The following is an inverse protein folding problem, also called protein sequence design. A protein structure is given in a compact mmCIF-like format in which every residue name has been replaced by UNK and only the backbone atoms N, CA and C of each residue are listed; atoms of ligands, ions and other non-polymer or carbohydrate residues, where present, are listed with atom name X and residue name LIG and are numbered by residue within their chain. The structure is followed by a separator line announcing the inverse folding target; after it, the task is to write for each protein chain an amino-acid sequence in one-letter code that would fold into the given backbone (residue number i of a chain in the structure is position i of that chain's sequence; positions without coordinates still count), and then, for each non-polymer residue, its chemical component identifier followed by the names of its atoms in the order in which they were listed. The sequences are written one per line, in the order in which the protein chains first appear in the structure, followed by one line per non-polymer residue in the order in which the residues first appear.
data_IF_084463112300
#
_entry.id   IF_084463112300
#
_cell.length_a   1.000
_cell.length_b   1.000
_cell.length_c   1.000
_cell.angle_alpha   90.00
_cell.angle_beta   90.00
_cell.angle_gamma   90.00
#
_symmetry.space_group_name_H-M   'P 1'
#
loop_
_entity.id
_entity.type
_entity.pdbx_description
1 polymer ?
#
# COMPACT_ATOMS: atom_id res chain seq x y z
N UNK A 1 14.27 14.33 24.58
CA UNK A 1 14.68 12.83 25.23
C UNK A 1 14.27 12.48 26.87
N UNK A 2 14.22 13.60 27.53
CA UNK A 2 13.29 13.16 28.82
C UNK A 2 12.39 12.99 28.83
N UNK A 3 11.27 12.58 27.88
CA UNK A 3 9.68 12.34 27.51
C UNK A 3 10.27 11.17 27.34
N UNK A 4 10.43 10.63 26.10
CA UNK A 4 10.91 9.30 25.76
C UNK A 4 11.87 8.73 26.93
N UNK A 5 12.73 8.98 27.90
CA UNK A 5 13.57 8.03 28.24
C UNK A 5 12.09 7.79 29.89
N UNK A 6 11.53 9.10 30.07
CA UNK A 6 10.53 8.73 31.47
C UNK A 6 9.38 7.61 30.93
N UNK A 7 9.03 7.79 29.56
CA UNK A 7 7.83 6.59 28.92
C UNK A 7 8.63 4.88 29.06
N UNK A 8 10.00 5.23 28.39
CA UNK A 8 10.68 3.97 28.54
C UNK A 8 10.58 2.83 29.68
N UNK A 9 11.27 4.54 30.73
CA UNK A 9 11.76 3.97 32.14
C UNK A 9 10.38 3.47 32.83
N UNK A 10 8.94 3.55 32.77
CA UNK A 10 8.23 3.54 32.94
C UNK A 10 7.21 1.81 32.47
N UNK A 11 7.79 1.88 31.37
CA UNK A 11 7.53 0.21 30.52
C UNK A 11 8.70 -0.66 30.95
N UNK A 12 9.53 -0.38 31.18
CA UNK A 12 10.82 -1.14 31.98
C UNK A 12 12.22 -0.29 31.85
N UNK A 13 12.27 -0.73 33.55
CA UNK A 13 13.57 0.28 34.04
C UNK A 13 14.50 -0.38 33.46
N UNK A 14 14.72 -1.53 32.88
CA UNK A 14 16.02 -2.40 32.59
C UNK A 14 16.11 -2.18 31.08
N UNK A 15 15.35 -1.39 30.60
CA UNK A 15 15.92 -0.94 28.99
C UNK A 15 17.11 -0.58 28.72
N UNK A 16 17.38 -0.63 27.70
CA UNK A 16 19.01 -0.82 26.81
C UNK A 16 19.04 -0.32 25.68
N UNK A 17 20.29 -0.14 24.85
CA UNK A 17 20.56 -0.09 23.04
C UNK A 17 19.11 0.22 22.67
N UNK A 18 19.02 1.15 23.30
CA UNK A 18 18.06 2.57 22.53
C UNK A 18 18.61 2.77 21.17
N UNK A 19 18.16 2.60 19.85
CA UNK A 19 18.51 3.18 18.10
C UNK A 19 17.41 3.64 17.85
N UNK A 20 17.65 4.93 17.27
CA UNK A 20 17.29 5.05 15.98
C UNK A 20 17.04 4.82 14.65
N UNK A 21 15.74 3.99 13.93
CA UNK A 21 15.93 3.34 12.86
C UNK A 21 15.92 4.52 11.62
N UNK A 22 16.26 4.05 10.71
CA UNK A 22 16.11 4.90 9.74
C UNK A 22 15.04 5.65 9.04
N UNK A 23 15.04 7.51 8.75
CA UNK A 23 13.60 8.09 8.98
C UNK A 23 13.23 7.42 7.78
N UNK A 24 11.78 6.82 8.05
CA UNK A 24 10.63 6.78 6.91
C UNK A 24 10.13 8.26 6.66
N UNK A 25 10.05 8.16 5.20
CA UNK A 25 9.57 9.88 4.89
C UNK A 25 8.37 10.07 5.17
N UNK A 26 7.68 9.34 6.67
CA UNK A 26 6.60 9.85 7.11
C UNK A 26 7.20 10.99 8.45
N UNK A 27 6.15 11.30 8.77
CA UNK A 27 6.14 12.57 10.15
C UNK A 27 6.75 11.79 11.44
N UNK A 28 6.89 10.33 11.21
CA UNK A 28 7.30 9.72 12.69
C UNK A 28 8.75 9.10 12.83
N UNK A 29 8.91 9.17 14.11
CA UNK A 29 10.05 8.69 14.60
C UNK A 29 9.94 7.33 15.24
N UNK A 30 10.92 6.48 14.63
CA UNK A 30 10.95 4.70 15.07
C UNK A 30 12.18 4.31 15.82
N UNK A 31 12.43 3.64 17.04
CA UNK A 31 13.28 3.61 17.87
C UNK A 31 13.38 2.49 18.10
N UNK A 32 14.46 1.56 17.92
CA UNK A 32 14.81 -0.31 18.50
C UNK A 32 15.14 0.01 19.89
N UNK A 33 14.88 -1.05 20.66
CA UNK A 33 15.37 -0.68 22.07
C UNK A 33 15.38 -2.15 22.73
N UNK A 34 16.22 -2.51 23.46
CA UNK A 34 15.88 -4.20 24.37
C UNK A 34 15.68 -3.78 25.81
N UNK A 35 14.72 -4.31 26.05
CA UNK A 35 14.19 -4.91 27.48
C UNK A 35 14.09 -6.37 27.71
N UNK A 36 14.77 -6.97 29.04
CA UNK A 36 15.32 -7.90 29.16
C UNK A 36 15.33 -9.17 28.10
N UNK A 37 15.04 -9.86 27.73
CA UNK A 37 15.67 -10.64 26.77
C UNK A 37 15.14 -10.91 24.75
N UNK A 38 14.47 -9.22 24.85
CA UNK A 38 13.75 -8.78 23.87
C UNK A 38 13.59 -7.49 23.12
N UNK A 39 13.68 -7.66 22.09
CA UNK A 39 13.64 -6.13 21.42
C UNK A 39 11.83 -5.45 21.01
N UNK A 40 12.09 -4.57 21.47
CA UNK A 40 10.66 -3.83 21.15
C UNK A 40 11.10 -2.60 20.26
N UNK A 41 9.72 -2.12 19.36
CA UNK A 41 9.48 -0.53 18.74
C UNK A 41 9.42 0.18 19.37
N UNK A 42 9.50 1.33 19.72
CA UNK A 42 9.33 2.61 20.02
C UNK A 42 8.81 3.53 19.19
N UNK A 43 7.75 3.88 19.15
CA UNK A 43 7.22 5.21 17.43
C UNK A 43 6.85 6.79 18.40
N UNK A 44 7.32 7.70 17.75
CA UNK A 44 7.34 8.90 18.10
C UNK A 44 6.49 9.46 17.26
N UNK A 45 5.51 10.16 17.30
CA UNK A 45 4.44 10.92 16.34
C UNK A 45 3.63 12.06 16.83
N UNK A 46 3.54 13.73 16.34
CA UNK A 46 3.04 14.47 16.68
C UNK A 46 1.64 14.30 16.46
N UNK A 47 0.67 13.64 14.74
CA UNK A 47 0.29 13.48 14.25
C UNK A 47 -0.63 12.26 15.49
N UNK A 48 -1.61 12.88 16.53
CA UNK A 48 -2.44 12.69 17.17
C UNK A 48 -3.74 11.29 16.46
N UNK A 49 -4.41 12.39 15.62
CA UNK A 49 -5.56 11.34 14.90
C UNK A 49 -4.88 10.42 14.01
N UNK A 50 -3.77 10.01 13.18
CA UNK A 50 -3.36 9.44 12.59
C UNK A 50 -2.65 8.22 13.84
N UNK A 51 -2.19 8.53 14.88
CA UNK A 51 -2.06 7.65 15.69
C UNK A 51 -3.07 6.93 16.68
N UNK A 52 -4.39 7.49 16.84
CA UNK A 52 -5.66 7.10 17.15
C UNK A 52 -6.24 5.79 16.42
N UNK A 53 -6.07 6.21 14.94
CA UNK A 53 -6.73 5.15 13.88
C UNK A 53 -5.62 3.71 14.23
N UNK A 54 -4.33 3.99 13.97
CA UNK A 54 -3.35 3.21 14.79
C UNK A 54 -3.59 2.49 15.74
N UNK A 55 -3.64 2.84 16.62
CA UNK A 55 -4.35 1.87 17.55
C UNK A 55 -5.62 1.24 17.83
N UNK A 56 -6.64 1.66 17.94
CA UNK A 56 -7.76 1.11 17.41
C UNK A 56 -7.61 0.07 15.85
N UNK A 57 -7.13 0.54 14.87
CA UNK A 57 -7.16 -0.89 13.97
C UNK A 57 -6.00 -1.54 14.36
N UNK A 58 -5.09 -1.58 15.18
CA UNK A 58 -4.15 -2.59 15.76
C UNK A 58 -4.62 -3.46 16.54
N UNK A 59 -5.59 -2.83 17.65
CA UNK A 59 -6.61 -3.58 18.68
C UNK A 59 -7.72 -4.16 18.02
N UNK A 60 -8.04 -4.04 17.20
CA UNK A 60 -9.01 -4.71 15.94
C UNK A 60 -8.07 -5.96 15.17
N UNK A 61 -7.16 -5.26 14.62
CA UNK A 61 -6.31 -6.65 14.11
C UNK A 61 -5.66 -8.16 14.59
N UNK A 62 -5.24 -7.37 15.87
CA UNK A 62 -4.99 -8.16 17.25
C UNK A 62 -6.11 -9.42 17.21
N UNK A 63 -7.08 -9.34 17.22
CA UNK A 63 -8.61 -10.21 17.36
C UNK A 63 -8.87 -11.03 16.13
N UNK A 64 -8.02 -10.50 15.02
CA UNK A 64 -8.24 -11.27 13.91
C UNK A 64 -7.04 -11.75 13.30
N UNK A 65 -7.24 -12.62 14.70
CA UNK A 65 -5.38 -13.86 14.49
C UNK A 65 -3.96 -13.23 14.31
N UNK A 66 -3.48 -12.01 14.96
CA UNK A 66 -2.60 -11.18 15.55
C UNK A 66 -1.50 -11.12 14.12
N UNK A 67 -2.34 -10.44 13.11
CA UNK A 67 -1.57 -10.03 11.59
C UNK A 67 -0.99 -8.91 11.80
N UNK A 68 -0.81 -8.17 13.07
CA UNK A 68 0.16 -6.89 13.12
C UNK A 68 1.00 -6.88 14.32
N UNK A 69 1.95 -5.67 14.64
CA UNK A 69 2.88 -6.27 15.51
C UNK A 69 1.47 -5.50 16.72
N UNK A 70 1.65 -6.22 18.40
CA UNK A 70 1.08 -5.63 19.60
C UNK A 70 1.13 -4.47 19.51
N UNK A 71 0.54 -3.63 20.13
CA UNK A 71 0.64 -2.41 20.60
C UNK A 71 0.73 -2.63 22.64
N UNK A 72 1.82 -2.17 23.02
CA UNK A 72 2.23 -2.55 23.93
C UNK A 72 1.85 -1.85 25.23
N UNK A 73 2.53 -0.31 25.07
CA UNK A 73 2.14 0.77 25.55
C UNK A 73 2.00 2.10 24.85
N UNK A 74 0.46 2.56 24.97
CA UNK A 74 0.60 4.02 24.87
C UNK A 74 0.57 5.28 26.40
N UNK A 75 1.08 6.05 25.83
CA UNK A 75 1.18 7.32 26.42
C UNK A 75 -0.06 8.20 26.79
N UNK A 76 -0.30 9.02 27.79
CA UNK A 76 -1.03 9.91 28.07
C UNK A 76 -1.87 10.35 27.01
N UNK A 77 -0.54 11.19 26.17
CA UNK A 77 -1.19 12.16 24.97
C UNK A 77 -0.95 11.60 23.82
N UNK A 78 -0.81 10.23 23.76
CA UNK A 78 -1.09 9.41 22.69
C UNK A 78 -0.41 9.74 21.37
N UNK A 79 1.49 10.22 21.53
CA UNK A 79 2.44 10.86 20.86
C UNK A 79 3.36 9.60 21.09
N UNK A 80 3.66 8.75 22.12
CA UNK A 80 4.14 7.75 22.36
C UNK A 80 3.58 6.45 22.64
N UNK A 81 4.47 5.48 21.66
CA UNK A 81 4.02 4.25 22.10
C UNK A 81 5.33 3.16 21.95
N UNK A 82 4.80 2.34 22.36
CA UNK A 82 5.41 0.56 22.23
C UNK A 82 5.04 -0.31 21.66
N UNK A 83 5.35 -1.15 20.91
CA UNK A 83 5.10 -1.94 19.89
C UNK A 83 6.12 -2.91 19.61
N UNK A 84 5.41 -4.68 19.63
CA UNK A 84 6.48 -5.71 19.32
C UNK A 84 7.65 -5.16 18.41
N UNK A 85 8.38 -5.73 18.23
CA UNK A 85 9.43 -5.95 17.24
C UNK A 85 9.72 -7.49 16.06
N UNK A 86 9.31 -6.88 14.93
CA UNK A 86 8.65 -7.72 13.81
C UNK A 86 10.19 -7.72 13.15
N UNK A 87 10.84 -7.50 13.58
CA UNK A 87 12.41 -7.64 12.51
C UNK A 87 12.30 -6.64 11.34
N UNK A 88 13.97 -6.98 10.64
CA UNK A 88 13.99 -5.99 9.49
C UNK A 88 13.38 -6.13 8.14
N UNK A 89 13.07 -7.63 8.26
CA UNK A 89 13.02 -8.27 7.34
C UNK A 89 11.74 -8.62 6.48
N UNK A 90 11.48 -7.62 5.21
CA UNK A 90 10.62 -7.12 4.44
C UNK A 90 9.88 -8.38 3.35
N UNK A 91 8.93 -8.96 2.83
CA UNK A 91 8.67 -9.69 1.72
C UNK A 91 9.41 -8.97 0.60
N UNK A 92 9.57 -7.77 0.43
CA UNK A 92 10.18 -7.37 -1.12
C UNK A 92 11.73 -7.51 -0.69
N UNK A 93 12.13 -7.82 0.30
CA UNK A 93 13.70 -7.82 0.66
C UNK A 93 14.01 -9.15 -0.20
N UNK A 94 13.11 -9.95 0.36
CA UNK A 94 13.37 -11.75 0.45
C UNK A 94 13.08 -11.67 -1.63
N UNK A 95 12.04 -10.98 -2.06
CA UNK A 95 11.88 -11.17 -2.71
C UNK A 95 13.48 -10.48 -4.21
N UNK A 96 13.65 -9.45 -3.97
CA UNK A 96 15.08 -8.96 -4.50
C UNK A 96 16.14 -9.98 -4.09
N UNK A 97 16.18 -10.82 -3.18
CA UNK A 97 17.44 -11.68 -3.06
C UNK A 97 17.18 -12.92 -3.38
N UNK A 98 15.69 -13.31 -4.22
CA UNK A 98 15.36 -14.62 -4.85
C UNK A 98 15.56 -15.96 -3.74
N UNK A 99 14.83 -15.59 -2.25
CA UNK A 99 14.95 -16.26 -1.84
C UNK A 99 13.60 -17.70 -1.47
N UNK A 100 14.56 -18.66 -1.71
CA UNK A 100 13.34 -19.94 -1.99
C UNK A 100 12.48 -19.88 -1.34
N UNK A 101 11.90 -19.38 0.14
CA UNK A 101 10.70 -19.25 0.56
C UNK A 101 9.47 -17.97 0.20
N UNK A 102 10.12 -17.37 -0.37
CA UNK A 102 9.35 -16.13 -1.19
C UNK A 102 8.21 -16.39 -1.27
N UNK A 103 7.69 -17.55 -2.46
CA UNK A 103 6.72 -17.43 -3.11
C UNK A 103 5.20 -18.15 -1.93
N UNK A 104 6.05 -19.12 -1.26
CA UNK A 104 5.03 -19.93 0.25
C UNK A 104 4.76 -18.36 1.10
N UNK A 105 5.77 -17.51 1.23
CA UNK A 105 5.01 -16.28 1.43
C UNK A 105 4.58 -15.13 1.18
N UNK A 106 4.27 -14.79 0.26
CA UNK A 106 3.36 -14.32 -0.93
C UNK A 106 1.87 -14.77 -0.80
N UNK A 107 1.77 -16.25 -0.53
CA UNK A 107 0.43 -17.06 -0.31
C UNK A 107 0.17 -16.47 0.92
N UNK A 108 1.01 -16.84 1.71
CA UNK A 108 0.45 -16.29 3.59
C UNK A 108 0.26 -14.88 2.89
N UNK A 109 0.52 -14.29 2.74
CA UNK A 109 0.23 -12.99 2.52
C UNK A 109 -1.21 -12.53 1.75
N UNK A 110 -1.50 -12.68 0.39
CA UNK A 110 -3.09 -12.89 -0.04
C UNK A 110 -3.98 -13.80 0.50
N UNK A 111 -3.41 -14.95 1.34
CA UNK A 111 -4.63 -15.36 2.09
C UNK A 111 -4.58 -14.68 3.24
N UNK A 112 -4.01 -14.10 3.93
CA UNK A 112 -4.12 -13.30 5.21
C UNK A 112 -5.03 -12.11 5.13
N UNK A 113 -4.64 -11.50 4.22
CA UNK A 113 -5.34 -10.15 3.42
C UNK A 113 -6.76 -10.54 3.06
N UNK A 114 -7.43 -11.40 2.48
CA UNK A 114 -8.21 -11.42 2.19
C UNK A 114 -9.65 -12.11 3.59
N UNK A 115 -8.82 -12.89 4.32
CA UNK A 115 -9.19 -12.78 5.89
C UNK A 115 -9.33 -11.69 6.66
N UNK A 116 -8.29 -10.36 6.14
CA UNK A 116 -8.42 -9.35 7.35
C UNK A 116 -9.30 -8.33 6.68
N UNK A 117 -9.24 -8.34 5.30
CA UNK A 117 -10.22 -7.45 4.92
C UNK A 117 -11.87 -7.60 4.76
N UNK A 118 -11.96 -9.31 4.68
CA UNK A 118 -13.65 -9.65 5.71
C UNK A 118 -14.20 -9.60 6.61
N UNK A 119 -12.81 -9.98 7.42
CA UNK A 119 -13.24 -9.81 9.15
C UNK A 119 -13.18 -9.11 9.99
N UNK A 120 -12.37 -8.01 9.29
CA UNK A 120 -12.46 -6.55 9.64
C UNK A 120 -13.85 -5.38 9.29
N UNK A 121 -14.15 -6.00 7.81
CA UNK A 121 -15.07 -4.94 7.88
C UNK A 121 -16.30 -5.60 8.98
N UNK A 122 -16.19 -6.49 8.94
CA UNK A 122 -17.52 -7.01 9.41
C UNK A 122 -17.22 -6.40 11.45
N UNK A 123 -16.39 -5.50 11.75
CA UNK A 123 -16.60 -4.60 13.02
C UNK A 123 -15.69 -3.63 13.35
N UNK A 124 -15.36 -3.42 11.98
CA UNK A 124 -14.90 -1.94 12.16
C UNK A 124 -16.16 -0.78 11.83
N UNK A 125 -15.61 0.77 12.75
CA UNK A 125 -16.54 1.37 12.72
C UNK A 125 -15.62 2.75 11.83
N UNK A 126 -15.72 2.92 10.64
CA UNK A 126 -15.30 3.99 9.86
C UNK A 126 -15.15 5.44 10.30
N UNK A 127 -15.84 5.54 11.06
CA UNK A 127 -15.30 7.16 11.88
C UNK A 127 -14.29 6.97 12.93
N UNK A 128 -14.04 5.97 13.33
CA UNK A 128 -12.69 6.13 13.92
C UNK A 128 -11.64 5.83 13.25
N UNK A 129 -11.37 6.13 11.87
CA UNK A 129 -10.19 5.72 10.95
C UNK A 129 -9.52 7.35 10.56
N UNK A 130 -8.49 7.39 10.39
CA UNK A 130 -7.98 8.90 10.29
C UNK A 130 -8.02 8.63 8.69
N UNK A 131 -8.44 10.53 8.54
CA UNK A 131 -8.59 11.27 7.03
C UNK A 131 -9.70 10.80 6.54
N UNK A 132 -10.00 9.63 5.71
CA UNK A 132 -11.19 9.14 5.01
C UNK A 132 -11.61 7.97 5.38
N UNK A 133 -13.38 7.93 5.63
CA UNK A 133 -13.73 6.65 5.86
C UNK A 133 -14.02 5.90 4.86
N UNK A 134 -14.16 6.27 3.62
CA UNK A 134 -14.38 5.81 1.94
C UNK A 134 -13.22 6.11 1.12
N UNK A 135 -13.10 5.34 0.32
CA UNK A 135 -12.30 5.22 -1.09
C UNK A 135 -13.71 5.78 -2.01
N UNK A 136 -13.61 7.54 -2.24
CA UNK A 136 -14.47 7.54 -2.83
C UNK A 136 -13.73 8.74 -3.73
N UNK A 137 -14.86 9.14 -4.98
CA UNK A 137 -14.65 10.12 -6.10
C UNK A 137 -13.86 11.42 -6.05
N UNK A 138 -13.44 11.66 -4.89
CA UNK A 138 -12.65 12.69 -4.46
C UNK A 138 -11.46 11.81 -4.56
N UNK A 139 -11.02 11.15 -3.76
CA UNK A 139 -9.91 10.19 -3.47
C UNK A 139 -9.61 9.70 -4.91
N UNK A 140 -10.12 9.26 -5.35
CA UNK A 140 -9.92 8.86 -6.70
C UNK A 140 -9.54 9.88 -7.57
N UNK A 141 -10.12 10.67 -8.07
CA UNK A 141 -9.75 12.05 -8.81
C UNK A 141 -8.32 12.35 -8.34
N UNK A 142 -7.82 12.73 -7.06
CA UNK A 142 -7.15 13.40 -6.26
C UNK A 142 -5.04 12.38 -6.76
N UNK A 143 -5.78 11.31 -6.68
CA UNK A 143 -5.18 10.58 -7.45
C UNK A 143 -4.55 10.41 -8.89
N UNK A 144 -5.53 10.28 -9.64
CA UNK A 144 -5.42 10.25 -11.21
C UNK A 144 -4.98 11.60 -11.40
N UNK A 145 -5.42 13.23 -10.86
CA UNK A 145 -4.37 14.74 -11.16
C UNK A 145 -3.29 14.07 -10.73
N UNK A 146 -2.47 13.59 -9.69
CA UNK A 146 -1.61 13.39 -8.83
C UNK A 146 -0.59 12.48 -10.37
N UNK A 147 -0.77 12.07 -11.42
CA UNK A 147 -0.80 11.31 -12.36
C UNK A 147 -0.58 12.07 -13.13
N UNK A 148 -1.38 13.02 -13.83
CA UNK A 148 -1.53 13.98 -14.74
C UNK A 148 -0.64 15.11 -14.04
N UNK A 149 -0.53 15.77 -12.87
CA UNK A 149 0.46 16.86 -12.60
C UNK A 149 1.62 16.60 -12.38
N UNK A 150 2.02 15.65 -11.86
CA UNK A 150 3.37 15.17 -11.32
C UNK A 150 3.85 14.27 -12.64
N UNK A 151 3.48 14.06 -13.81
CA UNK A 151 4.16 13.12 -14.29
C UNK A 151 3.46 13.75 -15.94
N UNK A 152 2.26 13.52 -16.29
CA UNK A 152 1.85 13.72 -17.96
C UNK A 152 2.46 15.75 -18.51
N UNK A 153 2.05 16.64 -17.31
CA UNK A 153 1.90 17.86 -17.84
C UNK A 153 3.64 18.00 -17.85
N UNK A 154 4.41 17.15 -17.12
CA UNK A 154 6.26 17.58 -16.95
C UNK A 154 7.00 16.95 -18.39
N UNK A 155 6.35 15.87 -19.28
CA UNK A 155 6.52 15.07 -19.97
C UNK A 155 6.81 16.12 -21.26
N UNK A 156 5.57 17.02 -21.01
CA UNK A 156 5.16 17.73 -22.47
C UNK A 156 4.64 16.76 -23.82
N UNK A 157 4.06 15.72 -22.97
CA UNK A 157 3.41 15.07 -24.14
C UNK A 157 1.95 16.05 -24.61
N UNK A 158 1.83 15.68 -25.72
CA UNK A 158 0.44 16.57 -26.78
C UNK A 158 -0.67 15.11 -26.49
N UNK A 159 -1.77 15.35 -25.52
CA UNK A 159 -3.21 14.76 -25.34
C UNK A 159 -4.37 15.75 -25.00
N UNK A 160 -5.55 15.38 -25.22
CA UNK A 160 -6.84 16.29 -24.99
C UNK A 160 -6.81 16.12 -23.37
N UNK A 161 -6.70 17.52 -22.89
CA UNK A 161 -6.80 17.23 -21.25
C UNK A 161 -8.06 17.37 -21.03
N UNK A 162 -9.32 17.81 -21.84
CA UNK A 162 -10.41 17.64 -21.73
C UNK A 162 -11.34 16.31 -21.58
N UNK A 163 -10.82 15.92 -23.02
CA UNK A 163 -11.51 13.83 -23.09
C UNK A 163 -10.42 13.32 -21.58
N UNK A 164 -9.49 13.85 -21.02
CA UNK A 164 -8.80 12.89 -20.24
C UNK A 164 -9.51 13.13 -18.85
N UNK A 165 -9.63 14.25 -18.81
CA UNK A 165 -10.62 14.49 -17.35
C UNK A 165 -11.62 14.15 -17.45
N UNK A 166 -12.38 14.48 -18.65
CA UNK A 166 -14.01 13.69 -18.53
C UNK A 166 -13.37 11.53 -18.02
N UNK A 167 -12.34 11.02 -18.69
CA UNK A 167 -12.47 9.80 -18.50
C UNK A 167 -11.70 9.59 -17.45
N UNK A 168 -10.97 10.68 -16.35
CA UNK A 168 -10.55 10.50 -15.53
C UNK A 168 -11.76 10.52 -14.27
N UNK A 169 -13.02 11.23 -14.48
CA UNK A 169 -14.23 11.79 -13.72
C UNK A 169 -14.94 10.04 -14.21
N UNK A 170 -14.87 9.24 -15.41
CA UNK A 170 -15.60 7.97 -15.51
C UNK A 170 -14.78 7.05 -14.55
N UNK A 171 -13.26 6.81 -14.69
CA UNK A 171 -12.89 6.13 -13.40
C UNK A 171 -13.17 6.18 -12.35
N UNK A 172 -13.56 6.97 -12.13
CA UNK A 172 -13.41 7.36 -10.40
C UNK A 172 -15.03 7.22 -10.25
N UNK A 173 -16.09 6.97 -10.95
CA UNK A 173 -17.40 6.69 -11.01
C UNK A 173 -17.14 5.14 -10.71
N UNK A 174 -16.78 4.51 -11.66
CA UNK A 174 -16.56 3.15 -11.77
C UNK A 174 -15.87 2.45 -10.59
N UNK A 175 -15.06 3.11 -9.94
CA UNK A 175 -14.32 2.93 -8.47
C UNK A 175 -15.21 2.81 -7.36
N UNK A 176 -16.17 4.22 -7.47
CA UNK A 176 -17.22 3.98 -6.33
C UNK A 176 -18.20 2.84 -6.65
N UNK A 177 -18.72 2.45 -7.97
CA UNK A 177 -18.99 1.50 -8.29
C UNK A 177 -18.91 -0.17 -8.01
N UNK A 178 -17.57 -0.41 -7.64
CA UNK A 178 -17.16 -1.54 -7.42
C UNK A 178 -17.94 -2.72 -6.65
N UNK A 179 -17.93 -3.56 -6.91
CA UNK A 179 -19.02 -4.72 -6.49
C UNK A 179 -18.28 -4.87 -4.72
N UNK A 180 -17.00 -5.52 -4.72
CA UNK A 180 -16.49 -5.92 -3.36
C UNK A 180 -15.47 -4.95 -2.87
N UNK A 181 -16.43 -3.92 -1.75
CA UNK A 181 -16.00 -2.66 -0.82
C UNK A 181 -16.09 -3.21 0.64
N UNK A 182 -14.84 -3.57 1.21
CA UNK A 182 -14.68 -3.60 2.81
C UNK A 182 -13.56 -3.27 2.77
N UNK A 183 -12.82 -3.80 3.71
CA UNK A 183 -11.70 -3.07 4.84
C UNK A 183 -10.46 -3.02 3.57
N UNK A 184 -10.38 -1.87 3.26
CA UNK A 184 -8.80 -1.45 1.91
C UNK A 184 -7.51 -1.22 2.81
N UNK A 185 -6.75 -1.94 2.91
CA UNK A 185 -5.20 -1.36 3.70
C UNK A 185 -5.06 -0.15 2.67
N UNK A 186 -4.71 -0.35 1.87
CA UNK A 186 -4.73 1.31 0.88
C UNK A 186 -2.57 1.12 0.43
N UNK A 187 -2.18 0.82 1.36
CA UNK A 187 -0.47 1.01 0.81
C UNK A 187 -0.20 -1.03 1.05
N UNK A 188 -1.07 -1.66 0.78
CA UNK A 188 -0.62 -3.05 0.97
C UNK A 188 0.84 -3.55 -0.09
N UNK A 189 1.75 -3.08 0.30
CA UNK A 189 2.73 -3.58 -0.65
C UNK A 189 4.13 -4.56 -0.05
N UNK A 190 4.88 -5.11 -0.68
CA UNK A 190 5.75 -6.26 -0.20
C UNK A 190 7.07 -5.59 0.74
N UNK A 191 7.30 -4.17 1.23
CA UNK A 191 8.10 -3.62 1.55
C UNK A 191 6.78 -3.00 3.60
N UNK A 192 5.90 -3.45 3.31
CA UNK A 192 5.01 -3.33 4.62
C UNK A 192 4.84 -4.99 5.36
N UNK A 193 4.85 -5.52 4.42
CA UNK A 193 4.84 -6.92 4.70
C UNK A 193 6.28 -7.83 5.35
N UNK A 194 6.38 -7.40 6.54
CA UNK A 194 7.81 -8.08 7.41
C UNK A 194 7.47 -9.21 8.11
N UNK A 195 8.72 -10.05 7.83
CA UNK A 195 8.49 -11.42 8.25
C UNK A 195 9.30 -11.77 9.16
N UNK A 196 8.81 -12.84 10.44
CA UNK A 196 9.04 -13.22 11.58
C UNK A 196 9.06 -14.37 11.72
N UNK A 197 9.72 -15.65 11.80
CA UNK A 197 9.88 -16.90 12.21
C UNK A 197 8.70 -17.57 10.67
N UNK A 198 9.43 -16.97 9.45
CA UNK A 198 8.45 -17.56 8.45
C UNK A 198 7.01 -17.18 8.49
N UNK A 199 6.39 -16.39 9.35
CA UNK A 199 5.57 -15.86 9.28
C UNK A 199 5.33 -13.96 8.74
N UNK A 200 4.19 -13.72 8.05
CA UNK A 200 3.89 -12.53 7.49
C UNK A 200 3.68 -11.95 9.00
N UNK A 201 3.66 -10.84 8.49
CA UNK A 201 3.29 -9.76 9.48
C UNK A 201 2.81 -8.32 8.70
N UNK A 202 1.83 -7.26 9.14
CA UNK A 202 1.30 -6.06 7.87
C UNK A 202 1.87 -5.21 9.09
N UNK A 203 2.29 -4.06 8.89
CA UNK A 203 2.53 -2.58 9.20
C UNK A 203 2.05 -1.56 8.03
N UNK A 204 2.19 -0.29 8.76
CA UNK A 204 1.25 1.00 7.96
C UNK A 204 0.12 0.83 7.43
N UNK A 205 -1.01 0.11 8.20
CA UNK A 205 -2.38 0.33 7.87
C UNK A 205 -3.15 1.45 8.31
N UNK A 206 -2.78 2.19 9.14
CA UNK A 206 -3.33 3.49 9.48
C UNK A 206 -4.23 4.15 8.71
N UNK A 207 -4.03 4.36 6.91
CA UNK A 207 -4.40 4.78 6.29
C UNK A 207 -5.51 3.65 5.59
N UNK A 208 -5.88 2.64 6.28
CA UNK A 208 -7.02 1.91 5.88
C UNK A 208 -8.34 2.40 5.82
N UNK A 209 -9.26 2.21 4.66
CA UNK A 209 -10.39 2.93 5.00
C UNK A 209 -11.37 1.69 3.98
N UNK A 210 -12.74 2.10 3.95
CA UNK A 210 -13.65 1.56 3.05
C UNK A 210 -13.74 1.88 1.98
N UNK A 211 -13.19 0.56 0.87
CA UNK A 211 -13.21 0.41 -0.44
C UNK A 211 -12.51 -0.78 -0.98
N UNK A 212 -12.06 -0.75 -2.77
CA UNK A 212 -12.37 -1.66 -3.36
C UNK A 212 -10.95 -3.21 -2.67
N UNK A 213 -11.09 -3.92 -2.71
CA UNK A 213 -10.55 -5.01 -1.63
C UNK A 213 -9.42 -5.31 -2.44
N UNK A 214 -9.83 -4.97 -3.84
CA UNK A 214 -8.79 -5.86 -5.23
C UNK A 214 -7.33 -4.79 -5.36
N UNK A 215 -7.76 -3.24 -4.83
CA UNK A 215 -6.71 -2.39 -4.84
C UNK A 215 -5.88 -2.35 -3.70
N UNK A 216 -5.66 -3.29 -3.22
CA UNK A 216 -4.39 -4.08 -1.83
C UNK A 216 -3.78 -5.18 -3.04
N UNK A 217 -4.56 -6.00 -3.31
CA UNK A 217 -3.74 -7.32 -4.27
C UNK A 217 -3.70 -6.56 -5.51
N UNK A 218 -3.66 -5.95 -6.07
CA UNK A 218 -3.07 -4.75 -6.94
C UNK A 218 -1.54 -4.41 -6.52
N UNK A 219 -1.98 -3.62 -5.78
CA UNK A 219 -0.28 -2.95 -4.75
C UNK A 219 0.65 -4.06 -4.74
N UNK A 220 0.41 -5.01 -4.30
CA UNK A 220 0.76 -6.29 -3.98
C UNK A 220 1.91 -6.86 -5.17
N UNK A 221 0.38 -7.22 -6.24
CA UNK A 221 1.21 -8.15 -7.02
C UNK A 221 2.03 -7.19 -8.53
N UNK A 222 1.52 -5.76 -8.66
CA UNK A 222 1.85 -4.85 -9.63
C UNK A 222 3.04 -3.88 -8.99
N UNK A 223 3.40 -4.30 -7.93
CA UNK A 223 4.77 -3.46 -7.32
C UNK A 223 5.91 -3.49 -7.84
N UNK A 224 6.07 -2.36 -8.99
CA UNK A 224 7.29 -2.42 -10.08
C UNK A 224 8.98 -2.78 -9.71
N UNK A 225 8.96 -2.87 -8.59
CA UNK A 225 10.03 -3.39 -7.80
C UNK A 225 10.31 -4.60 -7.44
N UNK A 226 9.41 -5.35 -7.05
CA UNK A 226 9.03 -6.69 -6.61
C UNK A 226 9.34 -7.56 -8.07
N UNK A 227 8.48 -6.99 -9.13
CA UNK A 227 8.75 -7.54 -10.64
C UNK A 227 8.51 -9.15 -11.03
N UNK A 228 7.13 -9.37 -10.08
CA UNK A 228 6.99 -10.09 -10.03
C UNK A 228 6.19 -10.58 -11.58
N UNK A 229 6.43 -12.17 -12.12
CA UNK A 229 6.12 -12.72 -13.39
C UNK A 229 4.63 -13.22 -13.82
N UNK A 230 4.52 -13.00 -15.03
CA UNK A 230 2.83 -12.88 -15.33
C UNK A 230 2.07 -14.10 -14.20
N UNK A 231 2.88 -15.25 -14.50
CA UNK A 231 2.26 -16.64 -13.37
C UNK A 231 2.45 -16.67 -11.92
N UNK A 232 3.07 -15.65 -11.70
CA UNK A 232 3.45 -15.40 -9.45
C UNK A 232 1.99 -14.70 -9.79
N UNK A 233 1.71 -13.72 -10.91
CA UNK A 233 0.50 -12.30 -10.67
C UNK A 233 -0.30 -13.42 -10.85
N UNK A 234 -0.65 -14.37 -11.82
CA UNK A 234 -1.98 -15.30 -11.74
C UNK A 234 -2.50 -16.34 -11.09
N UNK A 235 -0.83 -16.74 -10.46
CA UNK A 235 -1.20 -17.59 -8.79
C UNK A 235 -1.74 -17.03 -7.69
N UNK A 236 -1.21 -16.08 -7.27
CA UNK A 236 -1.71 -15.53 -6.61
C UNK A 236 -3.10 -14.76 -6.27
N UNK A 237 -3.41 -14.05 -7.81
CA UNK A 237 -4.51 -13.79 -7.49
C UNK A 237 -5.45 -15.01 -7.45
N UNK A 238 -5.45 -16.15 -8.19
CA UNK A 238 -6.26 -17.90 -8.19
C UNK A 238 -6.47 -17.59 -6.45
N UNK A 239 -5.19 -17.44 -5.69
CA UNK A 239 -4.98 -18.16 -4.34
C UNK A 239 -6.19 -16.91 -4.17
N UNK A 240 -5.94 -15.65 -4.12
CA UNK A 240 -6.43 -14.82 -3.17
C UNK A 240 -8.48 -15.15 -3.40
N UNK A 241 -8.98 -14.83 -4.51
CA UNK A 241 -9.98 -15.74 -4.94
C UNK A 241 -10.47 -16.63 -4.71
N UNK A 242 -9.86 -17.67 -4.56
CA UNK A 242 -10.28 -18.79 -3.89
C UNK A 242 -10.62 -18.50 -2.69
N UNK A 243 -9.69 -17.80 -1.96
CA UNK A 243 -10.12 -17.30 -0.10
C UNK A 243 -11.38 -16.39 -0.36
N UNK A 244 -11.91 -15.28 -1.32
CA UNK A 244 -12.94 -14.70 -1.30
C UNK A 244 -14.24 -15.96 -1.32
N UNK A 245 -13.85 -16.72 -2.33
CA UNK A 245 -14.89 -17.52 -2.62
C UNK A 245 -15.39 -18.08 -1.34
N UNK A 246 -14.55 -18.77 -0.71
CA UNK A 246 -14.84 -19.31 0.89
C UNK A 246 -15.17 -18.53 1.65
N UNK A 247 -15.07 -17.34 1.85
CA UNK A 247 -15.10 -16.35 2.49
C UNK A 247 -16.86 -15.51 2.60
N UNK A 248 -17.00 -15.82 1.04
CA UNK A 248 -18.13 -15.10 0.63
C UNK A 248 -19.15 -16.16 -0.46
N UNK A 249 -19.59 -17.39 0.28
CA UNK A 249 -20.01 -18.53 -1.08
C UNK A 249 -21.02 -17.97 -1.63
N UNK A 250 -22.13 -16.90 -1.09
CA UNK A 250 -23.02 -16.89 -2.00
C UNK A 250 -23.07 -15.72 -2.57
N UNK A 251 -21.87 -14.87 -2.41
CA UNK A 251 -22.07 -13.53 -2.42
C UNK A 251 -20.74 -13.15 -3.81
N UNK A 252 -19.60 -13.89 -4.02
CA UNK A 252 -18.76 -14.04 -4.59
C UNK A 252 -18.82 -14.51 -6.53
N UNK A 253 -18.99 -13.59 -7.13
CA UNK A 253 -18.40 -14.08 -8.66
C UNK A 253 -17.32 -13.42 -8.93
N UNK A 254 -16.76 -13.88 -9.81
CA UNK A 254 -15.50 -13.98 -10.29
C UNK A 254 -15.59 -13.18 -11.15
N UNK A 255 -16.41 -12.72 -12.32
CA UNK A 255 -16.50 -11.78 -13.15
C UNK A 255 -16.73 -10.20 -12.77
N UNK A 256 -17.46 -10.32 -11.95
CA UNK A 256 -17.79 -8.75 -11.03
C UNK A 256 -15.92 -8.71 -10.47
N UNK A 257 -15.84 -9.56 -9.66
CA UNK A 257 -14.48 -9.27 -9.00
C UNK A 257 -13.28 -8.93 -10.19
N UNK A 258 -12.84 -9.40 -11.73
CA UNK A 258 -12.15 -9.51 -12.09
C UNK A 258 -12.57 -7.60 -13.10
N UNK A 259 -13.61 -7.48 -12.89
CA UNK A 259 -13.93 -5.61 -13.32
C UNK A 259 -13.13 -5.15 -12.38
N UNK A 260 -13.96 -5.14 -10.76
CA UNK A 260 -13.04 -4.36 -9.81
C UNK A 260 -11.40 -4.77 -10.05
N UNK A 261 -10.73 -5.35 -10.30
CA UNK A 261 -9.46 -5.72 -10.32
C UNK A 261 -8.75 -4.63 -11.53
N UNK A 262 -9.38 -5.00 -12.65
CA UNK A 262 -8.94 -4.39 -13.99
C UNK A 262 -8.89 -2.64 -13.41
N UNK A 263 -10.10 -2.43 -12.60
CA UNK A 263 -10.06 -0.88 -12.83
C UNK A 263 -9.56 -0.34 -11.34
N UNK A 264 -9.39 -0.96 -10.39
CA UNK A 264 -8.15 -0.86 -9.49
C UNK A 264 -6.52 -1.14 -9.70
N UNK A 265 -6.63 -1.71 -10.96
CA UNK A 265 -5.12 -1.76 -12.10
C UNK A 265 -5.03 -0.78 -12.38
N UNK A 266 -5.63 0.04 -13.29
CA UNK A 266 -5.57 1.07 -13.88
C UNK A 266 -5.31 2.58 -12.90
N UNK A 267 -5.95 2.55 -11.76
CA UNK A 267 -5.68 3.54 -10.96
C UNK A 267 -4.37 3.69 -10.06
N UNK A 268 -4.21 2.46 -9.72
CA UNK A 268 -3.07 1.96 -9.12
C UNK A 268 -1.54 2.32 -9.72
N UNK A 269 -1.71 1.92 -10.48
CA UNK A 269 -0.22 1.83 -12.15
C UNK A 269 0.01 3.23 -12.46
N UNK A 270 -1.43 4.10 -12.41
CA UNK A 270 -1.29 5.36 -13.24
C UNK A 270 -0.42 6.63 -11.75
N UNK A 271 -1.22 6.07 -10.64
CA UNK A 271 -0.55 6.87 -9.01
C UNK A 271 0.84 6.34 -8.47
N UNK A 272 0.76 5.57 -9.36
CA UNK A 272 2.43 4.93 -9.18
C UNK A 272 3.50 5.32 -10.11
N UNK A 273 3.02 5.75 -11.30
CA UNK A 273 3.69 6.59 -12.10
C UNK A 273 3.50 8.30 -11.96
N UNK A 274 2.75 8.68 -11.10
CA UNK A 274 2.62 10.11 -10.90
C UNK A 274 3.90 9.97 -9.38
N UNK A 275 3.60 9.37 -8.53
CA UNK A 275 4.62 9.24 -7.48
C UNK A 275 6.04 9.45 -7.93
N UNK A 276 6.35 8.68 -8.64
CA UNK A 276 7.52 8.53 -9.44
C UNK A 276 7.40 9.67 -10.23
N UNK A 277 6.66 10.46 -10.90
CA UNK A 277 7.36 11.22 -11.66
C UNK A 277 7.50 12.61 -10.33
N UNK A 278 6.64 12.87 -9.38
CA UNK A 278 6.66 13.38 -8.12
C UNK A 278 8.36 13.68 -8.05
N UNK A 279 8.58 12.33 -7.27
CA UNK A 279 10.18 11.96 -6.82
C UNK A 279 11.49 12.36 -7.87
N UNK A 280 11.09 12.13 -9.14
CA UNK A 280 12.02 12.37 -9.66
C UNK A 280 12.41 13.56 -10.56
N UNK A 281 10.84 14.14 -11.09
CA UNK A 281 10.97 15.57 -11.51
C UNK A 281 10.82 16.87 -10.62
N UNK A 282 10.32 16.49 -9.62
CA UNK A 282 10.10 17.40 -8.12
C UNK A 282 11.41 17.56 -6.98
N UNK A 283 11.88 16.17 -6.63
CA UNK A 283 12.33 16.05 -5.69
C UNK A 283 13.63 15.50 -6.14
N UNK A 284 13.89 15.17 -7.19
CA UNK A 284 15.82 14.99 -7.88
C UNK A 284 16.22 13.82 -6.73
N UNK A 285 15.35 12.42 -7.33
CA UNK A 285 16.15 11.49 -6.48
C UNK A 285 16.84 10.53 -7.67
N UNK A 286 17.88 10.32 -7.47
CA UNK A 286 18.83 9.86 -8.66
C UNK A 286 17.87 8.39 -9.62
N UNK A 287 17.44 8.16 -8.29
CA UNK A 287 17.01 6.34 -8.60
C UNK A 287 15.65 6.34 -9.18
N UNK A 288 15.23 7.62 -9.36
CA UNK A 288 13.38 7.17 -9.89
C UNK A 288 13.29 6.87 -11.14
N UNK A 289 14.50 7.17 -11.81
CA UNK A 289 14.38 6.77 -13.61
C UNK A 289 13.97 5.25 -13.56
N UNK A 290 14.90 4.66 -12.97
CA UNK A 290 14.52 2.98 -13.04
C UNK A 290 13.19 2.45 -12.84
N UNK A 291 12.86 3.14 -11.47
CA UNK A 291 11.24 2.67 -10.99
C UNK A 291 10.10 3.40 -11.67
N UNK A 292 10.14 4.45 -12.69
CA UNK A 292 9.25 5.23 -13.67
C UNK A 292 9.67 4.35 -14.77
N UNK A 293 10.55 3.54 -15.42
CA UNK A 293 10.37 3.10 -16.60
C UNK A 293 9.92 1.76 -16.21
N UNK A 294 9.93 0.96 -15.38
CA UNK A 294 8.92 -0.18 -14.82
C UNK A 294 7.40 0.22 -14.71
N UNK A 295 7.16 0.68 -13.68
CA UNK A 295 5.41 2.04 -14.00
C UNK A 295 5.26 2.17 -15.27
N UNK A 296 5.80 2.90 -16.18
CA UNK A 296 5.67 2.56 -17.68
C UNK A 296 5.34 1.57 -18.68
N UNK A 297 6.67 0.27 -17.98
CA UNK A 297 6.26 -0.99 -18.88
C UNK A 297 4.98 -1.91 -18.30
N UNK A 298 4.78 -1.29 -16.65
CA UNK A 298 3.61 -2.19 -16.03
C UNK A 298 2.12 -1.36 -16.91
N UNK A 299 2.08 0.14 -17.17
CA UNK A 299 0.85 0.69 -18.16
C UNK A 299 0.83 0.03 -19.42
N UNK A 300 2.04 0.06 -20.26
CA UNK A 300 1.67 -0.73 -21.85
C UNK A 300 1.23 -2.11 -21.45
N UNK A 301 2.00 -2.67 -20.64
CA UNK A 301 1.16 -3.94 -20.65
C UNK A 301 -0.11 -4.41 -20.09
N UNK A 302 -0.81 -3.62 -19.28
CA UNK A 302 -2.42 -3.04 -19.28
C UNK A 302 -3.32 -2.76 -20.22
N UNK A 303 -2.40 -1.76 -21.42
CA UNK A 303 -3.01 -1.57 -22.68
C UNK A 303 -2.91 -2.54 -23.69
N UNK A 304 -1.96 -3.18 -23.43
CA UNK A 304 -1.77 -4.59 -24.44
C UNK A 304 -2.95 -5.39 -24.07
N UNK A 305 -3.14 -5.66 -23.01
CA UNK A 305 -4.22 -6.93 -22.19
C UNK A 305 -5.59 -6.29 -22.92
N UNK A 306 -5.61 -5.08 -23.12
CA UNK A 306 -7.13 -4.55 -23.69
C UNK A 306 -7.81 -3.90 -22.47
N UNK A 307 -7.29 -4.03 -21.31
CA UNK A 307 -7.84 -3.22 -19.67
C UNK A 307 -8.32 -1.88 -19.37
N UNK A 308 -7.73 -0.81 -20.78
CA UNK A 308 -8.06 0.51 -20.61
C UNK A 308 -8.62 0.78 -22.56
N UNK A 309 -9.34 -0.52 -22.99
CA UNK A 309 -9.54 0.11 -24.49
C UNK A 309 -10.83 0.81 -24.20
N UNK A 310 -11.88 0.59 -23.18
CA UNK A 310 -13.05 2.12 -22.54
C UNK A 310 -12.45 3.38 -22.33
N UNK A 311 -11.39 3.59 -22.60
CA UNK A 311 -10.18 4.96 -21.90
C UNK A 311 -9.62 5.32 -23.36
N UNK A 312 -10.25 5.55 -24.56
CA UNK A 312 -8.97 5.83 -25.85
C UNK A 312 -8.22 6.96 -25.43
N UNK A 313 -8.46 8.10 -24.88
CA UNK A 313 -7.23 9.16 -24.57
C UNK A 313 -6.18 8.79 -23.69
N UNK A 314 -6.99 7.73 -22.45
CA UNK A 314 -5.86 7.59 -21.52
C UNK A 314 -4.72 6.18 -22.56
N UNK A 315 -5.37 5.01 -23.35
CA UNK A 315 -4.87 4.43 -23.93
C UNK A 315 -3.99 4.62 -25.12
N UNK A 316 -4.38 6.19 -25.66
CA UNK A 316 -3.23 6.90 -26.60
C UNK A 316 -1.90 7.33 -26.16
N UNK A 317 -2.73 8.07 -24.72
CA UNK A 317 -1.22 8.18 -23.89
C UNK A 317 -0.50 7.32 -23.26
N UNK A 318 -0.66 6.03 -22.84
CA UNK A 318 -0.33 5.06 -22.57
C UNK A 318 0.83 4.31 -23.80
N UNK A 319 0.10 4.01 -24.79
CA UNK A 319 0.89 3.63 -25.96
C UNK A 319 1.67 4.34 -26.41
N UNK A 320 1.91 5.64 -26.37
CA UNK A 320 2.55 7.16 -26.83
C UNK A 320 4.27 7.41 -26.10
N UNK A 321 3.77 6.34 -24.55
CA UNK A 321 4.49 6.73 -23.54
C UNK A 321 5.82 6.05 -23.51
N UNK A 322 7.49 6.70 -23.67
CA UNK A 322 8.51 6.00 -24.06
C UNK A 322 9.55 6.72 -23.03
N UNK A 323 10.83 6.25 -22.76
CA UNK A 323 11.56 7.04 -22.22
C UNK A 323 12.17 8.00 -22.64
N UNK A 324 12.00 8.29 -24.04
CA UNK A 324 13.04 9.47 -24.72
C UNK A 324 12.31 10.40 -24.42
N UNK A 325 10.94 10.56 -24.00
CA UNK A 325 9.95 11.48 -23.30
C UNK A 325 10.27 12.11 -21.94
N UNK A 326 11.11 11.69 -21.25
CA UNK A 326 11.65 11.63 -19.81
C UNK A 326 13.15 12.82 -19.81
N UNK A 327 13.21 14.00 -19.59
CA UNK A 327 14.53 15.02 -19.96
C UNK A 327 15.37 14.20 -19.10
N UNK A 328 16.47 14.43 -19.91
CA UNK A 328 17.85 14.24 -19.54
C UNK A 328 18.58 14.77 -18.42
N UNK A 329 18.15 15.82 -17.94
CA UNK A 329 18.76 16.95 -16.80
C UNK A 329 18.55 16.55 -15.52
N UNK A 330 17.70 15.40 -14.94
CA UNK A 330 18.01 15.03 -13.24
C UNK A 330 19.10 13.93 -13.24
N UNK A 331 20.10 14.07 -13.62
CA UNK A 331 21.04 13.02 -13.64
C UNK A 331 21.93 13.48 -12.42
#
# INVERSE_FOLDING_TARGET
MSKINDFLLSFNPGYSDLVQLAESGSGRSYYRFKAEDKTYVLTESEDISENESFFYLSELFQNLNGLVPKVLKINSNKDLYIQEDLGDISLLELKLKDDTNTSSLYEQAVKKLAHLQIGAHQVIDYNQVYGFSSFDKILVLRDLFYFKDYFLDLINLDYSQTELLQEFDQIAEAIVQTHYRFFMFRDFQGRNILIKDNKTYFIDYQDGMEGPIAYDLVSLLWQAKANLTIEEKDSLYSIYTSELKKLLPNRFNSSEFKQDYHICLLIRLLQVVGAYGKLGFIQNKTHFRDSLALGIENLNQIAEMGIIDKFPTLKNICSSLNLTHIPKNNI
#
